data_IF_099614393426
#
_entry.id   IF_099614393426
#
_cell.length_a   1.000
_cell.length_b   1.000
_cell.length_c   1.000
_cell.angle_alpha   90.00
_cell.angle_beta   90.00
_cell.angle_gamma   90.00
#
_symmetry.space_group_name_H-M   'P 1'
#
loop_
_entity.id
_entity.type
_entity.pdbx_description
1 polymer ?
#
# COMPACT_ATOMS: atom_id res chain seq x y z
N UNK A 1 -7.22 12.18 -20.89
CA UNK A 1 -7.28 12.38 -19.67
C UNK A 1 -7.44 14.08 -19.23
N UNK A 2 -8.52 14.54 -19.08
CA UNK A 2 -8.17 16.40 -19.08
C UNK A 2 -7.94 16.14 -17.52
N UNK A 3 -6.83 16.65 -17.06
CA UNK A 3 -6.62 17.59 -16.04
C UNK A 3 -7.06 19.10 -16.04
N UNK A 4 -8.20 18.90 -14.92
CA UNK A 4 -8.73 19.85 -14.96
C UNK A 4 -8.24 21.56 -13.91
N UNK A 5 -8.06 22.74 -14.48
CA UNK A 5 -7.57 23.38 -13.30
C UNK A 5 -8.64 23.97 -12.29
N UNK A 6 -7.72 24.07 -10.95
CA UNK A 6 -8.40 24.29 -9.94
C UNK A 6 -9.12 25.42 -9.52
N UNK A 7 -10.23 25.51 -10.19
CA UNK A 7 -11.09 26.62 -9.04
C UNK A 7 -10.86 26.69 -7.92
N UNK A 8 -10.55 28.19 -7.56
CA UNK A 8 -10.37 27.98 -5.93
C UNK A 8 -11.61 27.74 -5.30
N UNK A 9 -11.94 27.12 -4.31
CA UNK A 9 -13.38 26.45 -3.77
C UNK A 9 -13.14 26.80 -2.23
N UNK A 10 -14.08 27.56 -1.68
CA UNK A 10 -14.02 28.07 -0.08
C UNK A 10 -13.76 26.24 0.74
N UNK A 11 -12.12 26.65 1.13
CA UNK A 11 -11.54 24.97 1.62
C UNK A 11 -12.69 24.45 2.91
N UNK A 12 -13.18 23.47 2.85
CA UNK A 12 -13.86 22.78 3.80
C UNK A 12 -12.93 22.52 5.13
N UNK A 13 -12.97 23.38 5.97
CA UNK A 13 -12.31 22.88 7.52
C UNK A 13 -11.00 22.60 7.50
N UNK A 14 -9.70 22.72 7.54
CA UNK A 14 -8.53 22.46 7.83
C UNK A 14 -8.44 21.09 8.71
N UNK A 15 -8.05 19.82 7.67
CA UNK A 15 -8.14 18.85 8.37
C UNK A 15 -7.36 18.26 9.47
N UNK A 16 -6.11 19.57 10.18
CA UNK A 16 -5.75 19.24 11.54
C UNK A 16 -6.72 19.96 12.61
N UNK A 17 -7.95 20.24 11.97
CA UNK A 17 -9.05 20.30 13.54
C UNK A 17 -10.00 18.48 14.13
N UNK A 18 -9.61 17.80 13.08
CA UNK A 18 -10.50 16.89 13.05
C UNK A 18 -10.16 15.58 13.85
N UNK A 19 -10.97 15.78 15.16
CA UNK A 19 -10.52 14.74 16.84
C UNK A 19 -10.79 13.33 16.38
N UNK A 20 -10.69 12.21 16.73
CA UNK A 20 -11.19 11.32 16.75
C UNK A 20 -12.73 11.38 18.02
N UNK A 21 -13.66 10.70 17.66
CA UNK A 21 -14.90 10.61 18.46
C UNK A 21 -15.68 11.73 17.82
N UNK A 22 -15.67 12.69 17.34
CA UNK A 22 -15.90 13.38 16.85
C UNK A 22 -17.09 13.21 15.85
N UNK A 23 -18.61 13.81 15.90
CA UNK A 23 -19.96 13.22 15.26
C UNK A 23 -19.83 14.17 14.03
N UNK A 24 -19.90 14.08 12.63
CA UNK A 24 -19.95 14.40 11.23
C UNK A 24 -20.93 13.93 10.45
N UNK A 25 -21.70 15.03 9.58
CA UNK A 25 -22.40 14.74 8.16
C UNK A 25 -21.43 14.86 7.38
N UNK A 26 -21.90 13.81 6.59
CA UNK A 26 -21.65 13.37 5.52
C UNK A 26 -21.99 14.81 4.27
N UNK A 27 -20.67 14.46 3.17
CA UNK A 27 -21.29 15.98 2.02
C UNK A 27 -21.90 14.43 1.11
N UNK A 28 -23.19 14.85 0.18
CA UNK A 28 -23.84 14.29 -1.22
C UNK A 28 -22.73 14.70 -2.25
N UNK A 29 -22.10 15.86 -1.80
CA UNK A 29 -21.37 16.13 -3.06
C UNK A 29 -19.68 15.80 -2.83
N UNK A 30 -19.83 14.47 -3.22
CA UNK A 30 -17.99 13.74 -2.89
C UNK A 30 -17.42 13.92 -3.83
N UNK A 31 -16.59 14.33 -3.21
CA UNK A 31 -14.69 14.85 -3.93
C UNK A 31 -14.73 13.63 -4.18
N UNK A 32 -13.71 14.11 -4.87
CA UNK A 32 -12.21 13.03 -5.93
C UNK A 32 -11.61 13.23 -6.54
N UNK A 33 -10.86 12.27 -6.85
CA UNK A 33 -9.36 13.76 -7.19
C UNK A 33 -9.42 13.35 -8.84
N UNK A 34 -9.86 12.24 -9.32
CA UNK A 34 -10.68 12.00 -11.13
C UNK A 34 -11.96 11.62 -10.78
N UNK A 35 -12.78 12.54 -11.74
CA UNK A 35 -14.01 12.79 -12.10
C UNK A 35 -14.37 11.67 -12.83
N UNK A 36 -15.21 10.28 -12.64
CA UNK A 36 -15.78 9.57 -13.16
C UNK A 36 -16.74 9.72 -14.06
N UNK A 37 -16.82 9.55 -15.73
CA UNK A 37 -18.25 9.29 -16.40
C UNK A 37 -19.21 8.69 -15.55
N UNK A 38 -20.24 8.85 -16.60
CA UNK A 38 -21.69 8.18 -15.83
C UNK A 38 -21.63 7.01 -16.09
N UNK A 39 -20.94 6.25 -16.54
CA UNK A 39 -20.63 4.55 -17.33
C UNK A 39 -19.85 4.13 -15.69
N UNK A 40 -18.71 4.73 -15.68
CA UNK A 40 -17.90 4.04 -14.52
C UNK A 40 -18.84 4.51 -13.50
N UNK A 41 -19.40 5.69 -12.87
CA UNK A 41 -19.92 5.61 -11.69
C UNK A 41 -21.06 4.46 -11.47
N UNK A 42 -21.72 4.26 -12.80
CA UNK A 42 -22.54 3.04 -12.73
C UNK A 42 -22.02 1.36 -12.53
N UNK A 43 -20.76 1.44 -12.85
CA UNK A 43 -20.27 0.54 -12.66
C UNK A 43 -19.46 0.13 -10.97
N UNK A 44 -19.02 1.01 -10.34
CA UNK A 44 -18.71 1.58 -9.16
C UNK A 44 -19.44 1.62 -8.33
N UNK A 45 -20.50 2.61 -8.39
CA UNK A 45 -21.67 2.79 -7.16
C UNK A 45 -22.84 1.92 -7.38
N UNK A 46 -22.67 1.01 -6.70
CA UNK A 46 -24.20 0.10 -6.46
C UNK A 46 -25.85 1.33 -6.32
N UNK A 47 -26.29 0.68 -6.36
CA UNK A 47 -27.91 1.80 -6.03
C UNK A 47 -27.70 2.62 -5.13
N UNK A 48 -27.63 2.21 -4.13
CA UNK A 48 -27.36 2.64 -2.61
C UNK A 48 -26.25 3.89 -2.67
N UNK A 49 -25.41 3.63 -2.69
CA UNK A 49 -24.25 4.97 -2.94
C UNK A 49 -24.80 5.76 -3.96
N UNK A 50 -25.34 5.21 -5.39
CA UNK A 50 -25.81 6.31 -6.51
C UNK A 50 -26.75 7.22 -5.77
N UNK A 51 -27.96 7.06 -5.34
CA UNK A 51 -29.19 7.34 -4.71
C UNK A 51 -28.28 8.54 -3.79
N UNK A 52 -27.68 8.06 -2.43
CA UNK A 52 -27.09 9.20 -2.41
C UNK A 52 -26.04 10.22 -2.53
N UNK A 53 -25.55 10.29 -3.37
CA UNK A 53 -25.07 11.13 -4.60
C UNK A 53 -26.26 11.80 -5.40
N UNK A 54 -26.86 11.42 -5.79
CA UNK A 54 -27.96 12.20 -6.42
C UNK A 54 -29.29 13.14 -5.25
N UNK A 55 -28.69 12.55 -3.90
CA UNK A 55 -29.37 13.42 -3.24
C UNK A 55 -30.99 12.99 -2.88
N UNK A 56 -30.89 11.78 -3.19
CA UNK A 56 -32.07 10.97 -3.00
C UNK A 56 -32.06 10.14 -1.84
N UNK A 57 -31.46 10.15 -1.13
CA UNK A 57 -31.08 9.53 0.30
C UNK A 57 -31.05 10.45 1.78
N UNK A 58 -31.47 10.30 2.73
CA UNK A 58 -31.40 10.71 4.15
C UNK A 58 -29.75 11.32 4.15
N UNK A 59 -29.60 12.26 4.95
CA UNK A 59 -28.17 12.65 5.65
C UNK A 59 -27.15 10.69 6.28
N UNK A 60 -26.43 11.40 6.30
CA UNK A 60 -25.33 10.22 6.50
C UNK A 60 -24.64 10.83 7.73
N UNK A 61 -24.13 10.32 8.70
CA UNK A 61 -23.32 10.70 9.91
C UNK A 61 -21.98 9.25 9.79
N UNK A 62 -20.43 10.19 10.53
CA UNK A 62 -19.95 9.18 11.29
C UNK A 62 -19.55 9.75 12.03
N UNK A 63 -18.67 8.98 13.19
CA UNK A 63 -17.84 9.35 14.24
C UNK A 63 -16.18 9.38 13.55
N UNK A 64 -15.47 10.06 14.00
CA UNK A 64 -13.97 10.04 13.95
C UNK A 64 -13.41 9.13 14.34
N UNK A 65 -12.73 7.80 13.75
CA UNK A 65 -12.15 6.89 14.38
C UNK A 65 -10.70 7.58 14.33
N UNK A 66 -9.93 7.79 13.31
CA UNK A 66 -8.63 8.40 13.52
C UNK A 66 -8.74 9.61 12.65
N UNK A 67 -7.51 10.18 13.17
CA UNK A 67 -6.94 11.71 12.59
C UNK A 67 -7.19 11.62 11.15
N UNK A 68 -7.14 12.48 10.34
CA UNK A 68 -6.61 12.40 8.96
C UNK A 68 -5.17 12.53 8.63
N UNK A 69 -5.22 11.34 7.90
CA UNK A 69 -3.05 11.05 7.58
C UNK A 69 -3.45 11.38 5.94
N UNK A 70 -1.64 11.68 5.73
CA UNK A 70 -1.64 11.96 4.64
C UNK A 70 -1.39 10.17 3.28
N UNK A 71 -1.68 10.17 2.48
CA UNK A 71 -1.44 8.90 1.55
C UNK A 71 -0.13 8.54 1.53
N UNK A 72 0.01 8.03 2.52
CA UNK A 72 1.93 7.16 2.53
C UNK A 72 2.66 7.29 1.20
N UNK A 73 2.07 6.60 -0.01
CA UNK A 73 2.37 6.73 -1.11
C UNK A 73 2.46 7.42 -2.77
N UNK A 74 1.86 9.00 -2.24
CA UNK A 74 2.37 10.36 -2.83
C UNK A 74 3.42 11.03 -2.84
N UNK A 75 4.36 10.51 -3.55
CA UNK A 75 5.44 10.91 -3.65
C UNK A 75 6.14 12.38 -4.09
N UNK A 76 4.81 12.68 -4.09
CA UNK A 76 4.89 13.98 -4.77
C UNK A 76 3.90 14.87 -4.26
N UNK A 77 3.82 16.06 -3.20
CA UNK A 77 2.74 16.90 -2.25
C UNK A 77 2.89 17.90 -3.44
N UNK A 78 1.89 18.47 -3.95
CA UNK A 78 0.75 19.39 -3.94
C UNK A 78 -0.25 19.80 -3.39
N UNK A 79 -1.17 18.61 -3.02
CA UNK A 79 -2.48 19.06 -2.41
C UNK A 79 -2.86 18.30 -1.00
N UNK A 80 -2.34 18.81 0.22
CA UNK A 80 -3.23 19.02 1.37
C UNK A 80 -3.95 18.14 1.47
N UNK A 81 -5.42 18.22 0.14
CA UNK A 81 -6.38 18.40 0.09
C UNK A 81 -7.11 16.70 0.66
N UNK A 82 -6.33 15.25 0.00
CA UNK A 82 -6.74 14.36 -0.31
C UNK A 82 -6.16 13.20 1.11
N UNK A 83 -6.17 14.19 2.03
CA UNK A 83 -6.14 13.52 3.38
C UNK A 83 -7.74 12.30 3.56
N UNK A 84 -6.47 10.65 4.19
CA UNK A 84 -7.22 10.09 4.54
C UNK A 84 -7.98 9.89 5.96
N UNK A 85 -8.99 9.79 6.08
CA UNK A 85 -9.54 9.97 7.67
C UNK A 85 -10.45 8.53 7.76
N UNK A 86 -10.09 7.83 8.82
CA UNK A 86 -10.71 6.64 9.26
C UNK A 86 -12.25 6.97 10.09
N UNK A 87 -13.25 5.93 9.64
CA UNK A 87 -14.45 6.84 10.49
C UNK A 87 -15.39 5.62 11.01
N UNK A 88 -16.10 5.54 11.21
CA UNK A 88 -17.02 4.78 11.75
C UNK A 88 -18.79 4.91 11.49
N UNK A 89 -19.75 3.99 10.86
CA UNK A 89 -20.48 4.70 10.41
C UNK A 89 -21.89 4.75 11.31
N UNK A 90 -22.71 6.23 11.25
CA UNK A 90 -23.87 5.81 12.18
C UNK A 90 -25.12 6.09 11.38
N UNK A 91 -25.71 5.32 11.53
CA UNK A 91 -27.25 5.30 11.08
C UNK A 91 -28.11 5.67 12.17
N UNK A 92 -29.32 6.22 11.28
CA UNK A 92 -30.78 6.72 12.29
C UNK A 92 -31.27 5.80 11.81
N UNK A 93 -31.41 4.26 11.76
CA UNK A 93 -31.95 3.30 11.48
C UNK A 93 -32.23 2.19 13.26
N UNK A 94 -32.24 3.38 14.19
CA UNK A 94 -32.16 2.75 15.57
C UNK A 94 -32.89 1.64 16.24
N UNK A 95 -33.89 1.07 15.36
CA UNK A 95 -34.42 -0.22 15.57
C UNK A 95 -33.45 -1.65 15.19
N UNK A 96 -32.59 -1.34 14.15
CA UNK A 96 -31.44 -2.27 13.95
C UNK A 96 -30.51 -2.73 14.71
N UNK A 97 -30.96 -2.52 16.34
CA UNK A 97 -29.84 -3.09 17.31
C UNK A 97 -29.77 -4.38 17.15
N UNK A 98 -28.28 -5.23 17.29
CA UNK A 98 -27.33 -6.11 17.40
C UNK A 98 -26.32 -6.02 18.42
N UNK A 99 -25.77 -7.32 18.37
CA UNK A 99 -24.54 -7.28 19.51
C UNK A 99 -22.66 -6.66 18.66
N UNK A 100 -23.27 -6.07 17.44
CA UNK A 100 -22.38 -5.34 16.93
C UNK A 100 -22.88 -3.64 16.53
N UNK A 101 -24.04 -3.50 16.38
CA UNK A 101 -24.88 -2.23 15.85
C UNK A 101 -25.56 -1.62 17.41
N UNK A 102 -24.33 -0.72 17.98
CA UNK A 102 -24.60 0.41 19.51
C UNK A 102 -25.33 1.13 19.28
N UNK A 103 -26.77 1.01 20.23
CA UNK A 103 -27.36 2.68 20.17
C UNK A 103 -26.22 3.78 21.08
N UNK A 104 -26.70 4.89 20.54
CA UNK A 104 -25.78 5.98 20.94
C UNK A 104 -27.12 6.82 21.27
N UNK A 105 -27.67 7.27 22.00
CA UNK A 105 -28.78 7.92 22.39
C UNK A 105 -28.73 9.20 22.27
N UNK A 106 -29.36 10.23 21.74
CA UNK A 106 -29.46 11.72 21.51
C UNK A 106 -29.11 12.76 22.27
N UNK A 107 -28.96 12.61 23.76
CA UNK A 107 -28.69 13.14 25.40
C UNK A 107 -26.99 12.92 25.18
N UNK A 108 -26.25 11.53 24.20
CA UNK A 108 -25.10 11.23 24.53
C UNK A 108 -24.23 11.85 23.05
N UNK A 109 -24.77 11.51 21.97
CA UNK A 109 -24.60 12.04 20.66
C UNK A 109 -24.93 13.79 20.69
N UNK A 110 -25.76 13.97 20.88
CA UNK A 110 -25.96 15.27 20.36
C UNK A 110 -27.14 15.84 19.61
N UNK A 111 -27.38 14.69 18.28
CA UNK A 111 -27.56 14.63 17.57
C UNK A 111 -29.21 15.21 17.30
N UNK A 112 -30.33 15.59 18.36
CA UNK A 112 -31.61 15.21 18.76
C UNK A 112 -32.19 14.21 18.52
N UNK A 113 -31.51 13.27 18.13
CA UNK A 113 -31.74 11.53 17.71
C UNK A 113 -31.10 11.11 18.28
N UNK A 114 -31.44 9.43 18.65
CA UNK A 114 -30.66 8.08 18.65
C UNK A 114 -29.57 8.19 17.28
N UNK A 115 -28.51 7.14 17.66
CA UNK A 115 -28.09 7.17 16.27
C UNK A 115 -27.32 5.42 16.53
N UNK A 116 -27.56 4.74 15.38
CA UNK A 116 -26.80 2.82 15.82
C UNK A 116 -25.53 3.41 15.07
N UNK A 117 -24.56 2.95 15.65
CA UNK A 117 -22.93 2.54 15.52
C UNK A 117 -22.66 1.52 15.32
N UNK A 118 -22.31 1.52 13.84
CA UNK A 118 -21.92 0.51 12.81
C UNK A 118 -20.68 -0.17 13.63
N UNK A 119 -20.40 -0.77 14.71
CA UNK A 119 -19.34 -0.79 15.35
C UNK A 119 -18.05 -1.81 14.42
N UNK A 120 -19.16 -2.73 13.80
CA UNK A 120 -18.08 -3.55 12.98
C UNK A 120 -17.22 -2.79 11.62
N UNK A 121 -18.05 -1.51 11.07
CA UNK A 121 -17.96 -0.89 10.03
C UNK A 121 -17.03 0.58 10.22
N UNK A 122 -15.91 0.04 10.61
CA UNK A 122 -14.94 1.44 10.22
C UNK A 122 -14.37 1.61 9.07
N UNK A 123 -14.39 2.34 8.15
CA UNK A 123 -13.85 2.37 6.83
C UNK A 123 -12.93 3.64 6.71
N UNK A 124 -12.00 3.84 5.71
CA UNK A 124 -11.27 4.94 5.35
C UNK A 124 -12.05 5.57 3.99
N UNK A 125 -12.26 6.83 4.50
CA UNK A 125 -13.11 8.15 3.41
C UNK A 125 -12.29 9.17 3.14
N UNK A 126 -12.21 9.80 2.40
CA UNK A 126 -11.65 11.18 2.08
C UNK A 126 -12.04 12.34 3.06
N UNK A 127 -10.99 12.84 3.80
CA UNK A 127 -11.47 14.02 4.84
C UNK A 127 -12.09 15.20 4.09
N UNK A 128 -12.03 15.68 3.03
CA UNK A 128 -13.12 16.80 2.03
C UNK A 128 -13.89 16.03 2.04
N UNK A 129 -14.73 15.19 2.48
CA UNK A 129 -15.85 14.58 2.25
C UNK A 129 -16.84 15.05 3.44
N UNK A 130 -16.02 15.27 4.21
CA UNK A 130 -17.41 15.68 5.83
C UNK A 130 -17.51 17.38 5.41
N UNK A 131 -18.73 17.24 5.15
CA UNK A 131 -19.04 18.68 5.55
C UNK A 131 -19.48 19.36 6.81
N UNK A 132 -19.58 18.81 7.60
CA UNK A 132 -19.56 19.85 9.16
C UNK A 132 -19.72 18.85 10.38
N UNK A 133 -19.11 19.37 11.65
CA UNK A 133 -19.61 18.86 12.83
C UNK A 133 -21.35 19.13 12.94
N UNK A 134 -21.82 17.59 13.48
CA UNK A 134 -23.02 18.27 14.15
C UNK A 134 -23.53 17.38 15.27
N UNK A 135 -22.56 16.61 15.93
CA UNK A 135 -23.05 16.31 17.33
C UNK A 135 -21.65 16.49 18.58
N UNK A 136 -21.97 16.47 19.42
CA UNK A 136 -21.27 16.23 20.63
C UNK A 136 -20.47 15.18 19.97
N UNK A 137 -18.99 15.18 20.77
CA UNK A 137 -17.38 14.49 20.98
C UNK A 137 -18.09 13.56 21.43
N UNK A 138 -17.74 12.42 21.33
CA UNK A 138 -18.24 11.45 22.10
C UNK A 138 -16.98 11.16 22.72
N UNK A 139 -17.43 10.32 24.47
CA UNK A 139 -16.41 10.83 25.42
C UNK A 139 -15.39 9.42 24.97
N UNK A 140 -14.05 9.57 25.96
CA UNK A 140 -13.29 8.32 25.64
C UNK A 140 -13.76 7.27 25.94
N UNK A 141 -14.08 7.04 26.92
CA UNK A 141 -14.56 5.74 27.47
C UNK A 141 -16.12 5.07 26.43
N UNK A 142 -16.71 5.67 26.08
CA UNK A 142 -17.87 5.62 25.08
C UNK A 142 -17.14 5.32 23.41
N UNK A 143 -16.17 5.94 23.12
CA UNK A 143 -15.55 5.20 22.02
C UNK A 143 -14.49 4.44 21.91
N UNK A 144 -13.50 4.12 23.15
CA UNK A 144 -13.09 3.16 23.22
C UNK A 144 -13.96 1.65 23.13
N UNK A 145 -15.37 1.73 24.05
CA UNK A 145 -16.04 0.58 24.47
C UNK A 145 -16.75 0.36 22.65
N UNK A 146 -17.00 1.28 21.93
CA UNK A 146 -17.83 1.34 20.48
C UNK A 146 -16.38 0.37 19.95
N UNK A 147 -15.46 0.94 19.85
CA UNK A 147 -14.05 0.77 19.19
C UNK A 147 -13.85 -0.85 19.67
N UNK A 148 -13.83 -1.58 20.86
CA UNK A 148 -13.30 -2.91 21.37
C UNK A 148 -14.86 -3.83 20.97
N UNK A 149 -15.84 -3.29 20.93
CA UNK A 149 -17.38 -4.13 20.28
C UNK A 149 -16.77 -4.07 18.77
N UNK A 150 -16.49 -3.63 17.87
CA UNK A 150 -15.30 -3.75 16.79
C UNK A 150 -14.44 -4.57 16.61
N UNK A 151 -13.56 -4.05 17.21
CA UNK A 151 -12.26 -5.35 17.84
C UNK A 151 -12.49 -6.80 17.92
N UNK A 152 -13.34 -6.74 18.48
CA UNK A 152 -13.90 -8.37 18.86
C UNK A 152 -14.28 -8.95 17.93
N UNK A 153 -15.58 -7.93 17.18
CA UNK A 153 -16.31 -8.63 15.62
C UNK A 153 -14.82 -9.05 14.63
N UNK A 154 -14.02 -8.55 14.59
CA UNK A 154 -12.71 -8.55 13.73
C UNK A 154 -12.07 -9.37 14.47
N UNK A 155 -12.18 -10.04 15.17
CA UNK A 155 -11.54 -11.62 16.28
C UNK A 155 -9.87 -10.59 16.38
N UNK A 156 -10.00 -8.76 16.74
CA UNK A 156 -8.65 -8.50 17.33
C UNK A 156 -8.29 -8.58 18.72
N UNK A 157 -9.19 -8.80 19.41
CA UNK A 157 -9.44 -8.99 20.84
C UNK A 157 -10.23 -10.28 21.35
N UNK A 158 -9.87 -10.86 22.22
CA UNK A 158 -10.51 -12.05 22.70
C UNK A 158 -11.91 -12.38 22.93
N UNK A 159 -12.02 -11.13 23.95
CA UNK A 159 -13.32 -10.89 24.94
C UNK A 159 -14.29 -9.60 24.38
N UNK A 160 -15.35 -9.62 24.14
CA UNK A 160 -16.08 -8.37 23.95
C UNK A 160 -16.07 -7.54 25.14
N UNK A 161 -16.72 -6.26 25.22
CA UNK A 161 -16.99 -5.64 26.42
C UNK A 161 -18.33 -6.39 27.12
N UNK A 162 -18.65 -6.44 28.27
CA UNK A 162 -19.79 -6.39 28.72
C UNK A 162 -20.74 -5.97 28.73
N UNK A 163 -22.36 -6.53 28.45
CA UNK A 163 -23.45 -5.55 28.19
C UNK A 163 -23.78 -4.61 29.60
N UNK A 164 -23.36 -5.23 30.90
CA UNK A 164 -23.32 -4.05 32.02
C UNK A 164 -22.60 -2.60 31.79
N UNK A 165 -21.14 -3.06 31.24
CA UNK A 165 -20.17 -1.96 30.55
C UNK A 165 -20.52 -1.39 29.57
N UNK A 166 -21.29 -1.39 28.59
CA UNK A 166 -21.83 -0.39 27.63
C UNK A 166 -22.99 0.39 28.53
N UNK A 167 -24.17 -0.40 28.83
CA UNK A 167 -24.69 -0.05 29.31
C UNK A 167 -24.82 0.92 30.02
N UNK A 168 -23.82 0.82 31.21
CA UNK A 168 -23.00 1.60 32.43
C UNK A 168 -22.80 2.74 32.23
N UNK A 169 -22.17 2.95 30.63
CA UNK A 169 -22.36 4.47 29.74
C UNK A 169 -23.13 4.80 29.25
N UNK A 170 -24.46 4.54 29.23
CA UNK A 170 -25.91 4.87 28.80
C UNK A 170 -26.03 4.57 26.99
N UNK A 171 -25.06 3.34 26.88
CA UNK A 171 -25.72 2.98 25.34
C UNK A 171 -26.43 1.99 25.68
N UNK A 172 -26.92 1.62 24.52
CA UNK A 172 -27.93 0.43 24.50
C UNK A 172 -27.75 -0.61 23.22
N UNK A 173 -27.39 -2.06 23.31
CA UNK A 173 -26.86 -3.22 22.70
C UNK A 173 -28.26 -3.90 22.51
N UNK A 174 -28.10 -4.52 21.50
CA UNK A 174 -29.28 -5.27 21.39
C UNK A 174 -29.00 -6.62 21.28
N UNK A 175 -30.39 -7.29 21.48
CA UNK A 175 -30.27 -8.56 21.98
C UNK A 175 -30.32 -9.88 20.65
N UNK A 176 -30.43 -9.34 19.35
CA UNK A 176 -30.34 -10.27 18.68
C UNK A 176 -28.96 -10.24 18.05
N UNK A 177 -28.75 -11.18 17.18
CA UNK A 177 -27.28 -11.71 16.73
C UNK A 177 -27.20 -10.90 15.44
N UNK A 178 -26.33 -10.88 15.16
CA UNK A 178 -25.53 -10.29 13.82
C UNK A 178 -25.85 -11.29 12.31
N UNK A 179 -26.19 -12.54 12.75
CA UNK A 179 -26.41 -13.38 11.85
C UNK A 179 -27.85 -13.16 11.65
N UNK A 180 -28.76 -12.56 12.43
CA UNK A 180 -30.24 -12.56 12.58
C UNK A 180 -30.30 -12.15 11.00
N UNK A 181 -31.75 -12.42 10.15
CA UNK A 181 -31.76 -12.21 8.08
C UNK A 181 -32.08 -10.66 7.69
N UNK A 182 -32.82 -9.60 9.06
CA UNK A 182 -32.95 -9.09 9.38
C UNK A 182 -31.99 -8.18 9.71
N UNK A 183 -31.05 -8.13 10.32
CA UNK A 183 -29.88 -7.29 10.13
C UNK A 183 -28.65 -7.75 9.27
N UNK A 184 -28.33 -8.97 8.69
CA UNK A 184 -27.63 -9.31 7.61
C UNK A 184 -28.46 -8.49 6.55
N UNK A 185 -29.42 -8.21 6.29
CA UNK A 185 -29.78 -7.64 4.93
C UNK A 185 -29.80 -6.42 5.51
N UNK A 186 -29.96 -5.68 6.41
CA UNK A 186 -29.41 -4.11 7.00
C UNK A 186 -27.93 -3.90 6.70
N UNK A 187 -27.18 -4.78 7.16
CA UNK A 187 -25.48 -4.77 6.65
C UNK A 187 -25.31 -4.61 5.47
N UNK A 188 -26.09 -5.94 4.55
CA UNK A 188 -25.79 -5.70 3.31
C UNK A 188 -26.14 -4.53 2.44
N UNK A 189 -27.16 -3.62 3.23
CA UNK A 189 -27.22 -2.35 2.82
C UNK A 189 -26.32 -1.19 2.85
N UNK A 190 -25.50 -1.33 4.06
CA UNK A 190 -25.00 -0.21 4.56
C UNK A 190 -23.63 -0.69 3.82
N UNK A 191 -22.99 -2.19 3.58
CA UNK A 191 -21.64 -2.28 2.42
C UNK A 191 -22.48 -1.69 1.32
N UNK A 192 -23.44 -1.77 0.77
CA UNK A 192 -23.37 -1.28 -1.18
C UNK A 192 -23.73 0.01 -0.54
N UNK A 193 -23.95 0.77 0.30
CA UNK A 193 -23.54 2.46 0.36
C UNK A 193 -22.13 2.44 0.76
N UNK A 194 -21.86 1.97 1.84
CA UNK A 194 -20.23 2.58 1.61
C UNK A 194 -19.12 2.58 0.50
N UNK A 195 -19.37 2.21 -0.61
CA UNK A 195 -18.64 2.43 -1.69
C UNK A 195 -18.87 3.86 -1.98
N UNK A 196 -19.43 4.88 -1.32
CA UNK A 196 -19.66 6.51 -1.23
C UNK A 196 -18.31 6.68 -0.81
N UNK A 197 -17.83 6.01 0.26
CA UNK A 197 -16.24 6.54 0.98
C UNK A 197 -15.13 5.80 0.31
N UNK A 198 -15.30 4.37 0.14
CA UNK A 198 -14.41 3.56 -0.87
C UNK A 198 -13.92 4.47 -1.98
N UNK A 199 -14.70 4.49 -3.05
CA UNK A 199 -14.27 4.60 -3.88
C UNK A 199 -13.49 5.54 -4.01
N UNK A 200 -13.53 6.89 -4.05
CA UNK A 200 -12.69 7.98 -3.89
C UNK A 200 -11.54 8.17 -2.85
N UNK A 201 -11.21 7.03 -1.91
CA UNK A 201 -10.10 6.58 -1.88
C UNK A 201 -9.30 5.72 -2.60
N UNK A 202 -9.90 4.70 -3.18
CA UNK A 202 -9.12 4.30 -4.17
C UNK A 202 -8.67 4.67 -5.37
N UNK A 203 -9.54 5.11 -5.75
CA UNK A 203 -9.00 6.91 -6.94
C UNK A 203 -8.13 7.69 -6.32
N UNK A 204 -8.10 7.96 -5.50
CA UNK A 204 -6.84 8.63 -4.93
C UNK A 204 -5.91 7.88 -4.64
N UNK A 205 -5.38 6.90 -4.35
CA UNK A 205 -4.02 5.82 -4.06
C UNK A 205 -4.23 5.83 -5.32
N UNK A 206 -4.72 5.74 -6.58
CA UNK A 206 -4.62 5.29 -8.67
C UNK A 206 -3.97 6.77 -8.55
N UNK A 207 -4.82 7.51 -8.19
CA UNK A 207 -3.97 8.99 -8.47
C UNK A 207 -2.47 8.74 -7.87
N UNK A 208 -2.25 9.19 -6.89
CA UNK A 208 -1.11 9.49 -6.30
C UNK A 208 -0.16 8.30 -6.99
N UNK A 209 -0.35 6.96 -7.18
CA UNK A 209 0.30 6.06 -7.71
C UNK A 209 0.80 6.45 -9.60
N UNK A 210 0.25 6.69 -9.86
CA UNK A 210 0.50 7.63 -11.38
C UNK A 210 0.92 8.49 -11.51
N UNK A 211 0.70 9.83 -10.72
CA UNK A 211 1.52 11.07 -10.30
C UNK A 211 3.02 10.35 -9.57
N UNK A 212 3.08 9.69 -8.97
CA UNK A 212 4.75 9.02 -8.48
C UNK A 212 5.22 8.46 -9.78
N UNK A 213 4.82 7.65 -10.62
CA UNK A 213 5.40 7.07 -11.79
C UNK A 213 5.61 8.03 -12.61
N UNK A 214 5.01 8.92 -13.00
CA UNK A 214 5.07 10.49 -13.71
C UNK A 214 6.21 10.70 -13.53
N UNK A 215 6.35 11.04 -11.99
CA UNK A 215 7.50 12.07 -11.26
C UNK A 215 8.96 11.19 -11.47
N UNK A 216 8.94 10.23 -11.45
CA UNK A 216 9.92 9.45 -11.34
C UNK A 216 10.76 8.98 -12.75
N UNK A 217 9.39 9.10 -13.92
CA UNK A 217 9.38 9.26 -15.71
C UNK A 217 10.61 10.69 -15.80
N UNK A 218 10.16 12.23 -14.96
CA UNK A 218 10.46 12.98 -15.48
C UNK A 218 12.01 12.95 -14.44
N UNK A 219 12.04 12.50 -13.58
CA UNK A 219 13.07 12.88 -13.09
C UNK A 219 14.73 12.22 -13.57
N UNK A 220 14.36 10.84 -14.01
CA UNK A 220 15.07 10.34 -14.51
C UNK A 220 15.25 11.12 -16.13
N UNK A 221 14.20 11.38 -16.82
CA UNK A 221 14.59 12.26 -18.11
C UNK A 221 15.14 13.82 -17.67
N UNK A 222 15.47 14.25 -17.02
CA UNK A 222 16.18 15.66 -15.80
C UNK A 222 17.57 14.52 -16.03
N UNK A 223 17.82 13.96 -15.36
CA UNK A 223 18.95 12.93 -15.05
C UNK A 223 19.93 13.04 -16.58
N UNK A 224 18.92 12.35 -17.21
CA UNK A 224 19.66 11.91 -19.16
C UNK A 224 19.64 13.23 -19.07
N UNK A 225 19.22 14.22 -19.71
CA UNK A 225 19.63 15.96 -19.92
C UNK A 225 20.77 16.41 -19.34
N UNK A 226 20.72 16.09 -18.15
CA UNK A 226 21.70 17.01 -17.26
C UNK A 226 23.03 15.93 -17.51
N UNK A 227 23.02 14.85 -17.58
CA UNK A 227 24.25 14.05 -17.88
C UNK A 227 24.63 14.35 -19.92
N UNK A 228 23.97 14.62 -20.67
CA UNK A 228 23.76 15.18 -21.76
C UNK A 228 24.53 16.78 -21.60
N UNK A 229 24.30 17.41 -20.91
CA UNK A 229 24.80 18.89 -20.75
C UNK A 229 26.07 18.95 -20.48
N UNK A 230 26.49 17.70 -19.43
CA UNK A 230 27.99 17.77 -18.51
C UNK A 230 29.17 17.10 -19.19
N UNK A 231 28.60 16.61 -20.83
CA UNK A 231 29.76 15.90 -20.86
C UNK A 231 31.17 16.82 -22.06
N UNK A 232 32.06 16.95 -20.89
CA UNK A 232 33.34 17.23 -21.63
C UNK A 232 33.47 15.76 -22.01
N UNK A 233 34.40 15.73 -23.25
CA UNK A 233 34.75 13.97 -23.82
C UNK A 233 35.24 13.10 -23.14
N UNK A 234 34.93 11.90 -23.43
CA UNK A 234 35.19 10.81 -23.24
C UNK A 234 34.79 9.42 -24.19
N UNK A 235 35.24 8.89 -24.99
CA UNK A 235 34.66 7.71 -26.14
C UNK A 235 35.42 6.61 -25.36
N UNK A 236 34.44 5.25 -25.71
CA UNK A 236 34.97 4.41 -25.60
C UNK A 236 35.21 3.13 -24.48
N UNK A 237 34.56 2.06 -24.34
CA UNK A 237 33.72 1.36 -24.62
C UNK A 237 32.19 1.57 -23.67
N UNK A 238 31.07 0.68 -24.92
CA UNK A 238 29.99 0.19 -24.18
C UNK A 238 30.18 -1.04 -23.13
N UNK A 239 29.91 -0.65 -21.81
CA UNK A 239 29.94 -1.53 -20.89
C UNK A 239 28.20 -1.50 -20.41
N UNK A 240 27.38 -2.46 -20.64
CA UNK A 240 25.80 -1.99 -20.47
C UNK A 240 25.84 -2.69 -18.90
N UNK A 241 25.60 -0.98 -17.69
CA UNK A 241 25.55 -0.80 -16.88
C UNK A 241 23.39 -0.79 -16.32
N UNK A 242 23.63 -2.01 -15.72
CA UNK A 242 22.26 -2.03 -15.40
C UNK A 242 21.54 -0.83 -14.49
N UNK A 243 20.63 -0.29 -14.96
CA UNK A 243 19.77 -0.03 -13.73
C UNK A 243 18.84 -0.66 -13.05
N UNK A 244 19.04 -0.46 -11.58
CA UNK A 244 18.02 -1.71 -11.13
C UNK A 244 16.81 -1.09 -10.69
N UNK A 245 16.93 0.26 -10.49
CA UNK A 245 15.45 1.41 -10.28
C UNK A 245 14.44 0.70 -11.12
N UNK A 246 15.20 0.89 -13.00
CA UNK A 246 13.91 0.96 -13.47
C UNK A 246 13.40 -0.64 -13.20
N UNK A 247 13.88 -1.71 -12.75
CA UNK A 247 12.95 -2.96 -12.41
C UNK A 247 11.77 -2.49 -11.90
N UNK A 248 11.79 -1.87 -11.12
CA UNK A 248 10.46 -1.41 -10.11
C UNK A 248 9.34 -0.55 -11.19
N UNK A 249 9.90 -0.34 -12.22
CA UNK A 249 8.78 0.27 -13.38
C UNK A 249 9.00 -0.95 -14.47
N UNK A 250 8.86 -2.13 -13.92
CA UNK A 250 8.87 -3.42 -14.73
C UNK A 250 9.68 -3.41 -15.87
N UNK A 251 10.34 -2.39 -16.15
CA UNK A 251 11.61 -1.97 -17.76
C UNK A 251 12.49 -3.49 -17.87
N UNK A 252 12.54 -3.81 -18.35
CA UNK A 252 13.62 -4.99 -18.70
C UNK A 252 15.00 -4.87 -19.22
N UNK A 253 16.04 -4.70 -18.59
CA UNK A 253 17.67 -4.85 -19.52
C UNK A 253 17.75 -5.92 -20.08
N UNK A 254 18.54 -5.52 -21.14
CA UNK A 254 19.11 -6.87 -21.75
C UNK A 254 19.70 -7.56 -21.06
N UNK A 255 18.97 -8.62 -21.50
CA UNK A 255 19.47 -10.73 -20.94
C UNK A 255 19.16 -10.41 -19.86
N UNK A 256 18.13 -9.55 -18.46
CA UNK A 256 17.33 -9.68 -17.86
C UNK A 256 15.55 -10.39 -18.07
N UNK A 257 15.29 -10.97 -17.18
CA UNK A 257 14.22 -11.64 -17.31
C UNK A 257 13.30 -11.69 -15.83
N UNK A 258 11.98 -11.68 -16.04
CA UNK A 258 11.42 -12.47 -14.93
C UNK A 258 11.89 -13.97 -14.53
N UNK A 259 12.24 -13.59 -12.99
CA UNK A 259 12.86 -15.05 -12.64
C UNK A 259 12.21 -16.64 -12.70
N UNK A 260 10.63 -16.42 -13.21
CA UNK A 260 9.60 -17.37 -12.84
C UNK A 260 10.00 -18.34 -14.19
N UNK A 261 10.73 -17.13 -15.64
CA UNK A 261 11.13 -18.10 -16.77
C UNK A 261 12.26 -18.88 -16.69
N UNK A 262 12.89 -18.70 -15.37
CA UNK A 262 14.22 -19.06 -15.18
C UNK A 262 14.21 -19.84 -14.37
N UNK A 263 13.77 -20.31 -13.50
CA UNK A 263 13.59 -21.45 -12.34
C UNK A 263 12.50 -21.82 -12.30
N UNK A 264 12.33 -22.96 -11.42
CA UNK A 264 11.03 -23.80 -11.34
C UNK A 264 10.37 -22.64 -9.85
N UNK A 265 8.85 -22.56 -9.85
CA UNK A 265 8.57 -22.80 -8.93
C UNK A 265 8.67 -23.01 -7.75
N UNK A 266 9.91 -24.12 -7.33
CA UNK A 266 10.51 -24.93 -6.07
C UNK A 266 11.74 -24.55 -6.01
N UNK A 267 12.09 -24.18 -6.84
CA UNK A 267 13.50 -23.00 -6.56
C UNK A 267 13.30 -21.84 -6.20
N UNK A 268 12.49 -21.18 -6.53
CA UNK A 268 11.97 -19.87 -6.46
C UNK A 268 11.62 -19.55 -4.65
N UNK A 269 10.62 -20.84 -4.30
CA UNK A 269 10.06 -21.26 -2.84
C UNK A 269 11.34 -20.91 -2.30
N UNK A 270 11.99 -21.82 -2.60
CA UNK A 270 13.05 -22.25 -1.56
C UNK A 270 14.21 -21.07 -1.39
N UNK A 271 14.53 -20.19 -2.51
CA UNK A 271 15.47 -19.12 -2.31
C UNK A 271 14.97 -18.01 -2.13
N UNK A 272 13.43 -17.83 -2.11
CA UNK A 272 12.63 -16.55 -1.60
C UNK A 272 11.63 -16.44 -0.82
N UNK A 273 11.19 -17.84 -0.30
CA UNK A 273 9.75 -17.68 0.22
C UNK A 273 10.00 -18.20 1.60
N UNK A 274 8.98 -17.47 2.20
CA UNK A 274 8.05 -17.23 3.17
C UNK A 274 8.70 -17.48 4.88
N UNK A 275 9.77 -17.95 4.91
CA UNK A 275 10.34 -17.40 6.62
C UNK A 275 11.44 -16.65 7.04
N UNK A 276 11.12 -15.22 6.12
CA UNK A 276 12.12 -14.34 6.51
C UNK A 276 11.36 -12.90 6.43
N UNK A 277 11.75 -11.94 7.02
CA UNK A 277 10.68 -10.70 7.24
C UNK A 277 11.46 -9.80 5.97
N UNK A 278 11.45 -10.63 4.95
CA UNK A 278 12.22 -10.24 3.04
C UNK A 278 11.37 -10.60 2.11
N UNK A 279 10.42 -9.59 1.97
CA UNK A 279 9.60 -9.71 0.82
C UNK A 279 9.90 -9.18 -0.48
N UNK A 280 10.81 -9.33 -1.05
CA UNK A 280 10.81 -8.69 -2.74
C UNK A 280 9.98 -8.41 -3.22
N UNK A 281 10.02 -6.91 -3.59
CA UNK A 281 9.11 -6.28 -4.59
C UNK A 281 9.82 -6.64 -6.06
N UNK A 282 10.77 -6.97 -6.41
CA UNK A 282 11.03 -7.26 -7.80
C UNK A 282 11.96 -8.62 -7.10
N UNK A 283 11.80 -9.35 -8.28
CA UNK A 283 12.98 -9.65 -8.91
C UNK A 283 13.28 -10.67 -10.19
N UNK A 284 14.33 -10.55 -10.62
CA UNK A 284 14.93 -10.44 -12.26
C UNK A 284 16.12 -11.34 -12.20
N UNK A 285 16.24 -12.61 -12.72
CA UNK A 285 16.95 -12.87 -13.43
C UNK A 285 17.91 -12.95 -14.63
N UNK A 286 19.33 -13.65 -14.74
CA UNK A 286 20.16 -13.41 -16.07
C UNK A 286 20.35 -14.51 -16.11
N UNK A 287 20.72 -15.12 -17.50
CA UNK A 287 21.06 -16.71 -17.76
C UNK A 287 22.52 -16.74 -17.64
N UNK A 288 23.34 -16.60 -17.24
CA UNK A 288 24.79 -16.84 -17.61
C UNK A 288 25.62 -18.36 -17.82
N UNK A 289 26.47 -18.18 -18.09
CA UNK A 289 27.18 -19.29 -18.75
C UNK A 289 28.88 -18.95 -18.31
N UNK A 290 29.30 -19.91 -17.38
CA UNK A 290 31.21 -19.93 -16.80
C UNK A 290 31.15 -21.11 -17.27
N UNK A 291 32.33 -20.82 -17.75
CA UNK A 291 33.23 -22.33 -19.00
C UNK A 291 32.23 -22.99 -19.13
N UNK A 292 31.20 -22.99 -19.98
CA UNK A 292 29.82 -23.80 -20.47
C UNK A 292 29.24 -24.43 -19.67
N UNK A 293 28.76 -23.94 -18.84
CA UNK A 293 28.53 -24.69 -17.28
C UNK A 293 27.02 -23.26 -17.26
N UNK A 294 25.47 -23.58 -17.15
CA UNK A 294 24.71 -22.56 -17.28
C UNK A 294 24.43 -22.15 -16.01
N UNK A 295 24.40 -20.96 -15.29
CA UNK A 295 23.53 -20.49 -13.92
C UNK A 295 22.95 -19.50 -14.50
N UNK A 296 21.81 -19.18 -13.36
CA UNK A 296 20.87 -18.04 -13.22
C UNK A 296 21.81 -16.86 -12.01
N UNK A 297 21.98 -15.83 -12.21
CA UNK A 297 22.36 -14.55 -11.79
C UNK A 297 20.73 -13.77 -11.23
N UNK A 298 20.05 -13.98 -10.14
CA UNK A 298 18.75 -13.74 -9.41
C UNK A 298 19.43 -12.02 -8.94
N UNK A 299 18.71 -11.27 -8.97
CA UNK A 299 18.96 -10.07 -8.26
C UNK A 299 17.25 -9.81 -7.55
N UNK A 300 17.20 -9.32 -6.29
CA UNK A 300 16.31 -9.42 -5.34
C UNK A 300 16.06 -8.22 -4.96
N UNK A 301 15.10 -7.12 -4.92
CA UNK A 301 15.11 -6.24 -4.89
C UNK A 301 13.77 -5.87 -3.48
N UNK A 302 14.11 -4.88 -2.51
CA UNK A 302 13.38 -4.70 -1.22
C UNK A 302 13.68 -3.05 -0.93
N UNK A 303 12.48 -2.71 -1.10
CA UNK A 303 12.98 -1.13 -0.34
C UNK A 303 12.56 -1.16 1.17
N UNK A 304 13.54 0.20 1.61
CA UNK A 304 14.20 -0.34 3.18
C UNK A 304 13.31 0.97 3.59
N UNK A 305 12.94 1.22 5.13
CA UNK A 305 12.47 2.23 6.19
C UNK A 305 13.11 3.58 5.79
N UNK A 306 14.06 3.60 5.47
CA UNK A 306 15.06 4.30 5.33
C UNK A 306 15.32 5.41 4.05
N UNK A 307 14.57 4.62 3.25
CA UNK A 307 15.16 5.02 1.59
C UNK A 307 16.21 4.41 1.06
N UNK A 308 16.72 3.70 1.63
CA UNK A 308 17.82 3.02 1.14
C UNK A 308 16.93 1.33 0.03
N UNK A 309 17.76 1.11 -0.56
CA UNK A 309 17.26 -0.65 -1.52
C UNK A 309 18.36 -1.34 -0.97
N UNK A 310 17.24 -2.50 -0.02
CA UNK A 310 18.35 -3.78 0.53
C UNK A 310 18.10 -4.54 -1.40
N UNK A 311 19.35 -4.96 -1.29
CA UNK A 311 19.49 -5.79 -2.58
C UNK A 311 20.08 -7.55 -2.30
N UNK A 312 19.03 -7.97 -2.34
CA UNK A 312 20.12 -9.60 -2.83
C UNK A 312 20.24 -10.09 -3.87
N UNK A 313 21.83 -10.52 -3.96
CA UNK A 313 22.41 -11.31 -5.21
C UNK A 313 22.15 -12.61 -5.02
N UNK A 314 21.72 -13.53 -5.55
CA UNK A 314 21.75 -15.11 -5.66
C UNK A 314 22.34 -15.76 -6.59
N UNK A 315 23.29 -16.59 -6.65
CA UNK A 315 23.09 -17.38 -8.43
C UNK A 315 22.77 -18.63 -7.93
N UNK A 316 21.96 -19.04 -9.04
CA UNK A 316 21.21 -20.67 -8.93
C UNK A 316 21.96 -21.38 -9.75
N UNK A 317 22.16 -22.59 -9.58
CA UNK A 317 21.97 -23.67 -10.75
C UNK A 317 20.43 -23.50 -11.83
N UNK A 318 20.94 -23.68 -12.98
CA UNK A 318 19.67 -23.36 -14.24
C UNK A 318 19.25 -24.42 -13.66
N UNK A 319 19.25 -25.61 -13.89
CA UNK A 319 18.84 -27.15 -13.42
C UNK A 319 18.81 -27.63 -12.16
N UNK A 320 17.65 -27.85 -11.49
CA UNK A 320 17.11 -28.02 -10.00
C UNK A 320 18.27 -29.32 -9.48
N UNK A 321 18.97 -29.89 -10.26
CA UNK A 321 19.42 -31.91 -10.08
C UNK A 321 20.75 -31.17 -10.56
N UNK A 322 21.30 -29.63 -10.51
CA UNK A 322 23.02 -29.30 -10.87
C UNK A 322 23.18 -28.64 -9.94
N UNK A 323 24.69 -29.19 -9.29
CA UNK A 323 25.11 -28.21 -7.96
C UNK A 323 26.20 -26.77 -8.94
N UNK A 324 25.99 -25.92 -8.32
CA UNK A 324 26.78 -24.32 -8.75
C UNK A 324 28.12 -25.23 -8.91
N UNK A 325 28.81 -24.61 -10.23
CA UNK A 325 30.79 -25.10 -10.33
C UNK A 325 31.25 -25.07 -9.43
N UNK A 326 32.01 -26.18 -9.48
CA UNK A 326 33.02 -25.89 -8.11
C UNK A 326 33.86 -24.92 -8.18
N UNK A 327 34.10 -24.47 -6.63
CA UNK A 327 35.19 -23.26 -6.63
C UNK A 327 34.48 -21.89 -7.27
N UNK A 328 33.31 -22.02 -7.63
CA UNK A 328 32.94 -20.30 -8.13
C UNK A 328 32.71 -19.04 -7.00
N UNK A 329 33.25 -18.37 -7.05
CA UNK A 329 33.09 -17.20 -6.52
C UNK A 329 32.32 -16.04 -6.74
N UNK A 330 31.60 -15.42 -6.02
CA UNK A 330 31.63 -14.00 -6.11
C UNK A 330 31.49 -12.62 -5.44
N UNK A 331 32.17 -11.78 -5.99
CA UNK A 331 32.25 -10.95 -5.01
C UNK A 331 31.50 -9.52 -5.74
N UNK A 332 30.83 -8.21 -4.80
CA UNK A 332 30.29 -7.27 -4.94
C UNK A 332 31.68 -6.33 -4.98
N UNK A 333 31.92 -5.36 -5.74
CA UNK A 333 32.88 -4.25 -5.72
C UNK A 333 32.17 -3.26 -5.99
N UNK A 334 32.92 -1.96 -5.37
CA UNK A 334 32.42 -0.69 -4.77
C UNK A 334 32.61 0.13 -6.73
N UNK A 335 32.22 1.11 -6.82
CA UNK A 335 32.50 2.38 -8.03
C UNK A 335 34.38 2.30 -8.41
N UNK A 336 35.06 1.94 -7.44
CA UNK A 336 36.63 1.79 -7.50
C UNK A 336 36.90 0.45 -7.51
N UNK A 337 36.17 -0.34 -7.54
CA UNK A 337 36.39 -1.74 -8.20
C UNK A 337 36.88 -2.47 -6.65
N UNK A 338 36.77 -1.85 -5.38
CA UNK A 338 37.35 -2.38 -4.02
C UNK A 338 36.20 -3.66 -3.87
N UNK A 339 36.64 -4.83 -3.70
CA UNK A 339 36.12 -5.59 -2.75
C UNK A 339 34.68 -5.35 -1.54
N UNK A 340 33.74 -5.18 -1.51
CA UNK A 340 32.88 -4.83 -0.36
C UNK A 340 32.63 -6.02 0.14
N UNK A 341 31.78 -7.41 -0.45
CA UNK A 341 31.20 -8.69 -0.06
C UNK A 341 31.84 -9.97 -0.58
N UNK A 342 31.91 -10.98 -0.39
CA UNK A 342 32.41 -12.08 -1.05
C UNK A 342 31.77 -13.38 -0.55
N UNK A 343 31.54 -14.40 -1.44
CA UNK A 343 30.75 -15.66 -1.19
C UNK A 343 31.50 -16.36 -1.98
N UNK A 344 31.36 -18.09 -1.67
CA UNK A 344 31.81 -19.41 -2.58
C UNK A 344 31.42 -20.33 -2.81
N UNK A 345 31.22 -20.91 -3.56
CA UNK A 345 29.50 -21.93 -3.80
C UNK A 345 30.41 -23.00 -2.76
N UNK A 346 31.61 -23.23 -2.42
CA UNK A 346 32.08 -24.85 -1.59
C UNK A 346 31.33 -24.49 -0.32
N UNK A 347 31.21 -23.61 0.48
CA UNK A 347 30.78 -22.95 1.75
C UNK A 347 29.06 -23.04 1.88
N UNK A 348 28.27 -22.91 0.27
CA UNK A 348 27.08 -23.25 0.34
C UNK A 348 26.04 -24.42 1.13
N UNK A 349 24.98 -24.01 2.43
CA UNK A 349 24.61 -24.89 2.85
C UNK A 349 23.12 -25.38 2.05
N UNK A 350 23.04 -24.05 1.02
CA UNK A 350 21.42 -24.47 0.50
C UNK A 350 21.41 -24.49 -1.23
N UNK A 351 22.33 -25.00 -1.62
CA UNK A 351 22.83 -25.15 -3.06
C UNK A 351 22.53 -24.13 -3.91
N UNK A 352 22.84 -22.69 -3.58
CA UNK A 352 22.92 -21.67 -4.18
C UNK A 352 23.92 -20.53 -3.43
N UNK A 353 24.14 -19.57 -4.34
CA UNK A 353 25.47 -18.15 -3.02
C UNK A 353 24.33 -17.65 -3.37
N UNK A 354 24.57 -16.68 -2.25
CA UNK A 354 23.84 -15.34 -1.60
C UNK A 354 24.93 -14.23 -1.27
N UNK A 355 24.45 -13.26 -1.79
CA UNK A 355 25.13 -11.91 -0.86
C UNK A 355 24.22 -10.64 -1.02
N UNK A 356 24.31 -9.62 0.05
CA UNK A 356 23.22 -8.62 1.06
C UNK A 356 24.19 -7.62 0.90
N UNK A 357 23.42 -6.62 0.16
CA UNK A 357 23.79 -5.49 0.07
C UNK A 357 22.87 -4.44 0.42
N UNK A 358 22.96 -3.09 0.95
CA UNK A 358 21.87 -2.02 1.10
C UNK A 358 22.42 -0.82 0.81
N UNK A 359 21.93 0.41 -0.37
CA UNK A 359 22.49 1.25 -0.99
C UNK A 359 21.63 2.52 -1.15
N UNK A 360 22.55 3.35 -1.49
CA UNK A 360 21.27 4.56 -1.95
C UNK A 360 21.19 4.42 -3.31
N UNK A 361 19.93 5.24 -3.60
CA UNK A 361 19.86 5.69 -5.44
C UNK A 361 21.14 6.04 -5.68
N UNK A 362 21.72 5.84 -6.92
CA UNK A 362 22.65 6.13 -8.04
C UNK A 362 24.38 5.74 -7.63
N UNK A 363 23.87 5.04 -6.49
CA UNK A 363 25.04 4.18 -6.42
C UNK A 363 25.66 3.28 -6.91
N UNK A 364 27.30 2.72 -7.01
CA UNK A 364 27.57 2.29 -8.48
C UNK A 364 27.89 0.58 -7.32
N UNK A 365 27.67 -0.69 -7.82
CA UNK A 365 28.63 -1.82 -7.42
C UNK A 365 28.39 -2.30 -8.95
N UNK A 366 29.34 -3.55 -8.96
CA UNK A 366 29.45 -4.65 -9.67
C UNK A 366 29.25 -5.97 -9.27
N UNK A 367 29.17 -6.70 -9.98
CA UNK A 367 29.16 -8.27 -9.06
C UNK A 367 30.08 -8.95 -10.40
N UNK A 368 30.92 -9.68 -9.75
CA UNK A 368 32.07 -10.08 -10.10
C UNK A 368 32.02 -11.71 -9.78
N UNK A 369 31.98 -12.37 -10.86
CA UNK A 369 31.67 -14.11 -10.79
C UNK A 369 32.98 -14.89 -11.39
N UNK A 370 33.50 -15.39 -10.27
CA UNK A 370 34.77 -16.05 -11.24
C UNK A 370 34.83 -17.59 -10.34
N UNK A 371 35.44 -18.23 -11.41
CA UNK A 371 35.93 -19.68 -11.23
C UNK A 371 37.59 -19.19 -11.72
N UNK A 372 38.27 -20.83 -11.41
CA UNK A 372 39.44 -20.43 -12.26
C UNK A 372 40.15 -20.62 -13.56
N UNK A 373 39.20 -20.74 -14.46
CA UNK A 373 39.19 -20.32 -15.83
C UNK A 373 38.18 -19.58 -16.71
N UNK A 374 37.59 -18.41 -16.17
CA UNK A 374 36.32 -18.12 -16.92
C UNK A 374 36.24 -17.00 -15.75
N UNK A 375 36.01 -15.71 -16.33
CA UNK A 375 34.92 -14.75 -15.11
C UNK A 375 34.13 -14.04 -15.92
N UNK A 376 32.91 -13.50 -15.12
CA UNK A 376 32.02 -12.88 -15.60
C UNK A 376 31.80 -10.97 -15.13
N UNK A 377 31.67 -9.96 -14.92
CA UNK A 377 31.28 -8.99 -14.19
C UNK A 377 30.02 -8.46 -14.83
N UNK A 378 29.21 -7.89 -13.97
CA UNK A 378 28.01 -7.59 -14.39
C UNK A 378 27.91 -6.00 -13.45
N UNK A 379 27.71 -5.05 -14.11
CA UNK A 379 28.03 -3.37 -13.42
C UNK A 379 26.30 -2.93 -13.56
N UNK A 380 25.97 -2.29 -12.23
CA UNK A 380 25.00 -1.75 -11.82
C UNK A 380 24.97 -0.39 -11.12
N UNK A 381 23.99 0.10 -11.10
CA UNK A 381 23.76 1.35 -10.47
C UNK A 381 22.45 1.04 -9.78
N UNK A 382 22.05 1.52 -8.40
CA UNK A 382 20.92 1.20 -7.73
C UNK A 382 19.82 1.85 -8.21
#
# INVERSE_FOLDING_TARGET
>A
MKITESIARESPLSPEKIKPGEIWELSSRVQSPLELDPEEQVRLYPEAARRFLEGKSPPRYVAIVKEPERLADSGADPEEEWRVVSVMLLSEKSDRKSNVDILIPAGISGMGRDLLAETWHVLPMLACNLSHLVGKRLSRPIYNVLLDVGDYYHGLIDRPPSVREIQSLGLQVGTVSQEDPEIQAFHQQELDWAAVLEVPVALARTYGKSLKLTGELMDAALELEREFLTGEEFWAEEESTTNLSQWLGNELAAGWQAIEKLLSSEQIKFAFGWRSQWEPEVIRGKPIALAGESAVLAIALVPEADGNTGIRIQVHPRDQNTDLPPNLQAIVLDKNENPILEAEAGNAKSGFLELELSGETGEYFSIKLTIPDAMITEHFVI
#
